data_IF_321613756051
#
_entry.id   IF_321613756051
#
_cell.length_a   1.000
_cell.length_b   1.000
_cell.length_c   1.000
_cell.angle_alpha   90.00
_cell.angle_beta   90.00
_cell.angle_gamma   90.00
#
_symmetry.space_group_name_H-M   'P 1'
#
loop_
_entity.id
_entity.type
_entity.pdbx_description
1 polymer ?
#
# COMPACT_ATOMS: atom_id res chain seq x y z
N UNK A 1 32.66 -22.55 8.42
CA UNK A 1 31.63 -22.83 8.05
C UNK A 1 31.90 -22.41 6.70
N UNK A 2 32.19 -23.00 5.24
CA UNK A 2 32.98 -22.75 4.15
C UNK A 2 31.88 -22.01 3.15
N UNK A 3 32.41 -21.11 2.52
CA UNK A 3 31.44 -20.18 1.30
C UNK A 3 31.15 -20.51 0.36
N UNK A 4 31.64 -21.72 -0.08
CA UNK A 4 30.83 -22.85 -0.83
C UNK A 4 29.63 -23.29 -0.84
N UNK A 5 29.18 -23.61 0.43
CA UNK A 5 27.63 -24.10 0.52
C UNK A 5 26.70 -22.94 0.58
N UNK A 6 26.97 -21.38 0.31
CA UNK A 6 26.32 -20.48 0.29
C UNK A 6 25.80 -20.11 -1.24
N UNK A 7 27.04 -20.42 -2.39
CA UNK A 7 26.61 -20.08 -3.94
C UNK A 7 25.78 -21.44 -4.03
N UNK A 8 26.06 -22.53 -3.47
CA UNK A 8 25.11 -23.64 -4.10
C UNK A 8 23.85 -23.40 -3.85
N UNK A 9 23.51 -23.09 -2.55
CA UNK A 9 22.10 -23.03 -1.59
C UNK A 9 21.31 -21.64 -2.63
N UNK A 10 21.58 -20.68 -2.80
CA UNK A 10 21.78 -19.22 -3.83
C UNK A 10 21.53 -20.04 -5.90
N UNK A 11 22.21 -20.22 -6.15
CA UNK A 11 21.96 -20.81 -7.21
C UNK A 11 20.77 -21.75 -7.31
N UNK A 12 20.37 -23.15 -6.30
CA UNK A 12 19.54 -24.00 -6.50
C UNK A 12 18.52 -22.76 -5.94
N UNK A 13 18.41 -21.74 -5.13
CA UNK A 13 17.19 -20.94 -5.34
C UNK A 13 17.00 -20.43 -6.59
N UNK A 14 17.58 -19.76 -7.45
CA UNK A 14 17.51 -18.98 -8.87
C UNK A 14 17.10 -19.84 -9.55
N UNK A 15 17.35 -21.54 -10.03
CA UNK A 15 16.94 -22.24 -10.28
C UNK A 15 15.49 -22.69 -10.59
N UNK A 16 15.15 -22.66 -9.33
CA UNK A 16 13.57 -23.03 -8.70
C UNK A 16 12.85 -21.72 -8.67
N UNK A 17 12.99 -20.70 -8.80
CA UNK A 17 12.57 -19.62 -8.83
C UNK A 17 12.26 -19.65 -10.15
N UNK A 18 13.02 -19.75 -11.58
CA UNK A 18 13.66 -19.77 -13.21
C UNK A 18 12.22 -20.79 -13.31
N UNK A 19 12.28 -21.82 -12.60
CA UNK A 19 11.06 -23.02 -13.26
C UNK A 19 9.84 -22.39 -12.55
N UNK A 20 9.30 -21.90 -12.16
CA UNK A 20 8.07 -21.53 -11.53
C UNK A 20 7.80 -20.88 -12.49
N UNK A 21 8.71 -19.20 -12.76
CA UNK A 21 8.39 -18.36 -13.77
C UNK A 21 7.96 -19.07 -15.30
N UNK A 22 8.80 -19.66 -15.25
CA UNK A 22 8.44 -20.23 -16.69
C UNK A 22 6.98 -21.34 -16.95
N UNK A 23 6.54 -22.17 -15.62
CA UNK A 23 5.39 -22.33 -15.75
C UNK A 23 4.30 -21.83 -15.54
N UNK A 24 5.10 -20.82 -14.82
CA UNK A 24 3.56 -19.79 -14.88
C UNK A 24 3.56 -18.80 -16.50
N UNK A 25 4.74 -18.54 -17.00
CA UNK A 25 4.65 -18.26 -18.52
C UNK A 25 3.86 -19.14 -20.00
N UNK A 26 4.03 -20.12 -19.32
CA UNK A 26 3.20 -21.29 -20.33
C UNK A 26 1.70 -21.38 -19.56
N UNK A 27 1.41 -20.90 -18.50
CA UNK A 27 0.00 -21.43 -18.13
C UNK A 27 -0.95 -20.23 -18.68
N UNK A 28 -0.07 -19.01 -18.62
CA UNK A 28 -0.53 -17.74 -18.90
C UNK A 28 -0.71 -17.91 -20.32
N UNK A 29 -0.07 -18.07 -21.31
CA UNK A 29 0.25 -18.10 -22.55
C UNK A 29 -1.16 -19.31 -22.84
N UNK A 30 -1.41 -20.24 -22.49
CA UNK A 30 -2.83 -20.71 -22.25
C UNK A 30 -3.82 -20.52 -22.54
N UNK A 31 -3.96 -19.76 -21.46
CA UNK A 31 -5.11 -18.88 -20.77
C UNK A 31 -5.57 -17.47 -21.44
N UNK A 32 -4.42 -17.06 -22.08
CA UNK A 32 -4.56 -16.08 -23.51
C UNK A 32 -5.00 -17.09 -24.72
N UNK A 33 -4.72 -18.14 -25.10
CA UNK A 33 -5.06 -18.87 -26.12
C UNK A 33 -6.43 -19.43 -26.35
N UNK A 34 -6.88 -19.32 -25.42
CA UNK A 34 -8.22 -20.03 -24.55
C UNK A 34 -9.25 -18.87 -24.92
N UNK A 35 -9.02 -17.39 -24.20
CA UNK A 35 -9.81 -16.56 -24.51
C UNK A 35 -9.95 -15.63 -25.71
N UNK A 36 -8.70 -16.05 -26.55
CA UNK A 36 -9.10 -15.67 -28.23
C UNK A 36 -10.15 -16.28 -28.75
N UNK A 37 -10.08 -17.68 -28.29
CA UNK A 37 -10.55 -18.88 -28.76
C UNK A 37 -12.35 -18.20 -28.53
N UNK A 38 -12.87 -18.02 -27.07
CA UNK A 38 -13.85 -17.81 -26.67
C UNK A 38 -14.13 -16.32 -26.85
N UNK A 39 -13.43 -15.17 -27.77
CA UNK A 39 -13.73 -13.46 -28.56
C UNK A 39 -13.80 -14.43 -29.47
N UNK A 40 -13.46 -15.24 -30.08
CA UNK A 40 -13.78 -15.76 -31.67
C UNK A 40 -15.21 -16.44 -31.92
N UNK A 41 -15.40 -17.12 -30.88
CA UNK A 41 -16.63 -18.02 -30.87
C UNK A 41 -17.86 -16.36 -30.19
N UNK A 42 -17.77 -16.02 -29.82
CA UNK A 42 -18.42 -14.71 -29.54
C UNK A 42 -18.60 -13.86 -30.59
N UNK A 43 -17.67 -13.61 -31.08
CA UNK A 43 -17.59 -12.29 -32.85
C UNK A 43 -18.47 -13.42 -33.40
N UNK A 44 -18.24 -14.80 -33.85
CA UNK A 44 -18.78 -15.48 -34.29
C UNK A 44 -20.15 -15.51 -34.70
N UNK A 45 -21.03 -15.57 -33.11
CA UNK A 45 -22.24 -15.64 -32.71
C UNK A 45 -22.75 -14.22 -32.97
N UNK A 46 -22.13 -13.04 -32.85
CA UNK A 46 -22.50 -11.83 -32.78
C UNK A 46 -23.01 -11.48 -34.76
N UNK A 47 -21.94 -11.86 -35.55
CA UNK A 47 -22.10 -11.72 -36.90
C UNK A 47 -23.18 -12.60 -37.38
N UNK A 48 -23.50 -14.42 -36.84
CA UNK A 48 -24.43 -14.70 -37.26
C UNK A 48 -26.06 -14.13 -36.73
N UNK A 49 -25.63 -13.22 -35.90
CA UNK A 49 -26.92 -12.40 -35.05
C UNK A 49 -27.48 -11.21 -36.24
N UNK A 50 -26.73 -10.53 -36.71
CA UNK A 50 -26.16 -9.38 -37.32
C UNK A 50 -26.96 -10.13 -38.78
N UNK A 51 -26.42 -11.35 -39.59
CA UNK A 51 -27.07 -11.93 -40.35
C UNK A 51 -28.13 -11.88 -40.84
N UNK A 52 -29.05 -12.47 -39.64
CA UNK A 52 -30.16 -12.61 -39.35
C UNK A 52 -30.98 -11.51 -39.00
N UNK A 53 -30.81 -10.26 -38.67
CA UNK A 53 -31.07 -9.05 -38.28
C UNK A 53 -31.73 -8.48 -39.75
N UNK A 54 -30.58 -8.56 -40.85
CA UNK A 54 -30.22 -7.85 -42.13
C UNK A 54 -31.58 -8.39 -42.92
N UNK A 55 -31.72 -9.89 -42.66
CA UNK A 55 -32.92 -10.64 -43.66
C UNK A 55 -34.07 -11.43 -43.33
N UNK A 56 -35.01 -10.05 -42.19
CA UNK A 56 -36.42 -10.66 -42.14
C UNK A 56 -36.90 -11.41 -42.87
N UNK A 57 -37.60 -12.78 -42.62
CA UNK A 57 -38.01 -13.23 -43.72
C UNK A 57 -39.28 -12.75 -43.12
N UNK A 58 -40.40 -11.68 -43.81
CA UNK A 58 -41.75 -11.20 -43.68
C UNK A 58 -42.30 -13.11 -43.50
N UNK A 59 -42.57 -13.18 -42.75
CA UNK A 59 -43.64 -14.18 -42.33
C UNK A 59 -44.90 -13.46 -42.07
N UNK A 60 -45.80 -12.86 -43.18
CA UNK A 60 -47.46 -12.67 -43.22
C UNK A 60 -48.12 -13.57 -42.29
N UNK A 61 -48.36 -13.23 -40.67
CA UNK A 61 -49.23 -14.68 -40.12
C UNK A 61 -50.68 -13.87 -40.12
N UNK A 62 -51.47 -13.94 -41.02
CA UNK A 62 -52.55 -14.22 -40.77
C UNK A 62 -53.01 -15.31 -40.04
N UNK A 63 -53.13 -15.55 -38.49
CA UNK A 63 -54.52 -16.18 -38.24
C UNK A 63 -54.26 -16.40 -36.61
N UNK A 64 -55.55 -16.39 -35.85
CA UNK A 64 -55.74 -17.22 -34.42
C UNK A 64 -54.08 -17.35 -33.55
N UNK A 65 -54.51 -16.09 -32.50
CA UNK A 65 -53.30 -15.59 -32.17
C UNK A 65 -53.34 -16.64 -30.38
N UNK A 66 -54.34 -17.23 -30.54
CA UNK A 66 -54.83 -18.19 -29.06
C UNK A 66 -53.82 -19.70 -29.05
N UNK A 67 -53.41 -20.22 -30.12
CA UNK A 67 -52.53 -21.55 -29.53
C UNK A 67 -51.24 -20.87 -29.63
N UNK A 68 -50.07 -19.41 -30.31
CA UNK A 68 -49.30 -19.06 -30.10
C UNK A 68 -49.18 -18.44 -28.32
N UNK A 69 -50.34 -18.02 -27.60
CA UNK A 69 -50.22 -17.63 -26.53
C UNK A 69 -50.12 -19.09 -25.56
N UNK A 70 -50.91 -20.24 -25.61
CA UNK A 70 -50.62 -20.99 -25.74
C UNK A 70 -49.14 -21.85 -25.58
N UNK A 71 -48.82 -21.65 -26.35
CA UNK A 71 -47.23 -22.21 -26.33
C UNK A 71 -46.13 -20.83 -25.63
N UNK A 72 -46.91 -19.69 -25.86
CA UNK A 72 -45.74 -18.74 -25.22
C UNK A 72 -45.50 -18.82 -23.47
N UNK A 73 -46.90 -19.12 -23.29
CA UNK A 73 -47.30 -19.70 -21.33
C UNK A 73 -46.76 -20.49 -20.99
N UNK A 74 -46.53 -21.74 -22.03
CA UNK A 74 -45.39 -23.21 -21.87
C UNK A 74 -44.54 -23.26 -22.18
N UNK A 75 -43.65 -22.32 -22.74
CA UNK A 75 -42.31 -22.21 -23.00
C UNK A 75 -41.93 -21.01 -21.79
N UNK A 76 -42.64 -19.88 -21.45
CA UNK A 76 -42.21 -19.29 -20.31
C UNK A 76 -42.16 -20.05 -18.88
N UNK A 77 -43.26 -21.06 -18.43
CA UNK A 77 -43.30 -21.74 -17.25
C UNK A 77 -41.75 -22.74 -17.34
N UNK A 78 -41.37 -23.58 -18.31
CA UNK A 78 -40.65 -24.14 -19.01
C UNK A 78 -39.01 -23.64 -18.53
N UNK A 79 -39.05 -22.02 -19.37
CA UNK A 79 -37.63 -21.05 -18.58
C UNK A 79 -37.78 -20.70 -17.66
N UNK A 80 -38.85 -20.63 -17.12
CA UNK A 80 -38.63 -20.42 -15.52
C UNK A 80 -38.15 -21.78 -14.36
N UNK A 81 -38.61 -22.83 -14.91
CA UNK A 81 -38.34 -24.27 -14.20
C UNK A 81 -36.73 -24.66 -14.53
N UNK A 82 -36.49 -23.78 -15.70
CA UNK A 82 -34.92 -23.80 -15.98
C UNK A 82 -34.34 -23.08 -15.46
N UNK A 83 -34.76 -22.18 -15.70
CA UNK A 83 -34.14 -20.84 -14.62
C UNK A 83 -33.56 -20.94 -13.20
N UNK A 84 -34.77 -21.71 -12.16
CA UNK A 84 -34.72 -21.78 -11.46
C UNK A 84 -34.47 -23.54 -11.03
N UNK A 85 -33.94 -24.25 -11.82
CA UNK A 85 -33.24 -25.39 -11.75
C UNK A 85 -31.51 -24.98 -11.85
N UNK A 86 -31.58 -24.56 -12.79
CA UNK A 86 -29.86 -23.45 -13.12
C UNK A 86 -29.55 -23.12 -11.71
N UNK A 87 -27.76 -23.45 -11.52
CA UNK A 87 -27.50 -23.42 -10.15
C UNK A 87 -26.62 -21.88 -10.10
N UNK A 88 -27.40 -20.91 -9.38
CA UNK A 88 -26.84 -19.53 -9.33
C UNK A 88 -25.74 -19.39 -9.04
N UNK A 89 -24.76 -18.69 -10.05
CA UNK A 89 -23.90 -18.36 -10.30
C UNK A 89 -23.30 -17.60 -8.67
N UNK A 90 -23.11 -18.18 -7.91
CA UNK A 90 -22.53 -17.62 -6.66
C UNK A 90 -21.29 -16.70 -7.02
N UNK A 91 -21.05 -15.55 -7.88
CA UNK A 91 -19.89 -14.67 -8.04
C UNK A 91 -19.66 -14.52 -6.62
N UNK A 92 -18.12 -15.74 -6.08
CA UNK A 92 -17.35 -15.05 -5.21
C UNK A 92 -17.13 -14.12 -4.96
N UNK A 93 -17.46 -13.00 -4.54
CA UNK A 93 -16.96 -11.24 -4.68
C UNK A 93 -15.67 -11.70 -3.35
N UNK A 94 -14.57 -11.99 -4.07
CA UNK A 94 -13.07 -11.95 -2.81
C UNK A 94 -13.09 -10.20 -2.93
N UNK A 95 -13.66 -9.60 -2.25
CA UNK A 95 -13.40 -7.86 -1.55
C UNK A 95 -12.43 -8.84 0.28
N UNK A 96 -11.33 -8.30 -0.35
CA UNK A 96 -10.76 -7.89 0.98
C UNK A 96 -11.15 -6.54 1.98
N UNK A 97 -12.36 -6.99 2.60
CA UNK A 97 -13.41 -5.89 3.73
C UNK A 97 -12.08 -6.22 4.37
N UNK A 98 -11.68 -5.36 4.92
CA UNK A 98 -10.73 -4.77 6.03
C UNK A 98 -11.91 -5.43 7.57
N UNK A 99 -13.26 -5.29 7.25
CA UNK A 99 -14.64 -5.39 8.41
C UNK A 99 -15.53 -6.08 7.48
N UNK A 100 -16.46 -6.72 8.15
CA UNK A 100 -17.54 -7.75 7.77
C UNK A 100 -18.55 -6.44 7.18
N UNK A 101 -19.24 -6.76 6.03
CA UNK A 101 -20.99 -5.59 5.88
C UNK A 101 -21.98 -5.58 6.62
N UNK A 102 -21.78 -6.70 7.50
CA UNK A 102 -22.65 -6.58 8.55
C UNK A 102 -21.94 -5.84 9.54
N UNK A 103 -22.61 -4.77 10.05
CA UNK A 103 -21.78 -4.43 11.72
C UNK A 103 -20.52 -3.10 11.15
N UNK A 104 -20.32 -2.32 9.71
CA UNK A 104 -19.49 -1.85 9.79
C UNK A 104 -19.05 -0.75 10.68
N UNK A 105 -20.13 -0.17 10.79
CA UNK A 105 -20.39 0.73 11.57
C UNK A 105 -20.06 0.66 13.11
N UNK A 106 -20.17 -0.24 13.84
CA UNK A 106 -19.87 -0.62 15.09
C UNK A 106 -18.46 -0.81 15.63
N UNK A 107 -18.29 -1.70 14.25
CA UNK A 107 -16.65 -1.53 14.21
C UNK A 107 -15.80 -0.95 14.28
N UNK A 108 -16.62 0.45 13.07
CA UNK A 108 -15.41 1.71 12.83
C UNK A 108 -15.33 2.10 14.23
N UNK A 109 -16.62 2.53 14.58
CA UNK A 109 -17.18 3.21 15.90
C UNK A 109 -15.88 2.58 17.30
N UNK A 110 -15.88 1.31 17.51
CA UNK A 110 -14.90 1.09 18.41
C UNK A 110 -13.45 1.35 18.07
N UNK A 111 -13.51 0.92 17.05
CA UNK A 111 -12.03 0.96 16.60
C UNK A 111 -11.09 2.61 16.36
N UNK A 112 -12.12 3.23 15.14
CA UNK A 112 -11.30 4.18 15.01
C UNK A 112 -11.80 5.36 16.84
N UNK A 113 -12.64 4.83 17.20
CA UNK A 113 -12.97 5.94 18.22
C UNK A 113 -12.32 5.71 19.53
N UNK A 114 -12.14 4.05 20.30
CA UNK A 114 -11.18 3.97 21.45
C UNK A 114 -9.91 3.69 21.24
N UNK A 115 -9.59 2.82 20.51
CA UNK A 115 -8.85 1.77 20.43
C UNK A 115 -7.40 2.80 19.60
N UNK A 116 -7.77 3.30 18.31
CA UNK A 116 -7.08 4.20 17.89
C UNK A 116 -6.19 5.32 18.47
N UNK A 117 -7.13 5.93 19.03
CA UNK A 117 -7.33 7.39 20.12
C UNK A 117 -6.00 6.44 21.52
N UNK A 118 -5.62 5.62 21.68
CA UNK A 118 -5.47 5.02 22.39
C UNK A 118 -3.50 4.58 22.37
N UNK A 119 -3.76 4.48 20.95
CA UNK A 119 -2.59 4.09 19.84
C UNK A 119 -2.00 5.22 19.75
N UNK A 120 -2.61 6.38 19.29
CA UNK A 120 -1.96 7.60 18.95
C UNK A 120 -1.87 8.10 20.16
N UNK A 121 -2.26 8.21 21.75
CA UNK A 121 -1.69 8.59 22.23
C UNK A 121 -0.25 7.95 22.71
N UNK A 122 -0.19 6.51 22.62
CA UNK A 122 1.22 5.75 23.02
C UNK A 122 2.03 6.03 21.75
N UNK A 123 1.98 6.46 21.02
CA UNK A 123 2.96 6.76 19.82
C UNK A 123 3.07 8.35 20.13
N UNK A 124 2.48 9.33 20.40
CA UNK A 124 2.44 10.80 21.10
C UNK A 124 3.30 10.79 22.02
N UNK A 125 2.70 10.18 23.37
CA UNK A 125 4.35 9.88 24.17
C UNK A 125 5.37 9.38 24.10
N UNK A 126 5.95 8.65 22.93
CA UNK A 126 6.99 7.79 22.78
C UNK A 126 7.41 9.13 22.22
N UNK A 127 7.14 9.65 21.23
CA UNK A 127 7.55 11.10 20.27
C UNK A 127 8.10 11.84 21.43
N UNK A 128 7.20 12.64 22.05
CA UNK A 128 7.35 13.72 23.77
C UNK A 128 8.66 12.93 24.09
N UNK A 129 8.69 11.66 24.69
CA UNK A 129 9.51 10.92 25.48
C UNK A 129 10.99 11.36 24.83
N UNK A 130 11.22 10.99 23.71
CA UNK A 130 12.22 10.98 22.50
C UNK A 130 12.92 12.40 22.35
N UNK A 131 11.84 13.56 22.02
CA UNK A 131 12.25 14.72 22.27
C UNK A 131 12.55 15.17 23.80
N UNK A 132 12.16 15.25 24.87
CA UNK A 132 12.24 15.25 25.67
C UNK A 132 13.65 15.25 26.55
N UNK A 133 14.11 13.42 25.77
CA UNK A 133 15.60 13.32 26.15
C UNK A 133 16.61 14.19 25.41
N UNK A 134 16.37 14.29 24.33
CA UNK A 134 16.65 15.19 23.29
C UNK A 134 16.96 16.38 23.24
N UNK A 135 16.25 17.18 24.13
CA UNK A 135 16.16 18.41 24.68
C UNK A 135 16.53 18.53 25.95
N UNK A 136 16.93 17.64 26.70
CA UNK A 136 17.53 17.92 28.02
C UNK A 136 18.73 17.26 28.00
N UNK A 137 19.16 16.71 26.69
CA UNK A 137 20.64 16.37 26.58
C UNK A 137 21.33 17.68 25.72
N UNK A 138 20.77 18.04 25.10
CA UNK A 138 21.09 19.71 24.30
C UNK A 138 21.37 20.79 25.23
N UNK A 139 20.83 20.78 25.99
CA UNK A 139 20.10 21.81 27.20
C UNK A 139 21.26 22.01 27.81
N UNK A 140 21.88 20.14 28.73
CA UNK A 140 23.12 20.02 29.53
C UNK A 140 24.02 20.62 29.13
N UNK A 141 24.82 19.88 27.36
CA UNK A 141 25.83 20.17 26.24
C UNK A 141 25.95 21.56 26.26
N UNK A 142 25.28 22.74 26.20
CA UNK A 142 24.94 24.00 25.85
C UNK A 142 25.11 24.56 27.49
N UNK A 143 24.69 23.75 28.74
CA UNK A 143 25.22 24.48 30.26
C UNK A 143 26.61 24.21 29.95
N UNK A 144 26.90 22.90 29.77
CA UNK A 144 28.56 22.37 30.03
C UNK A 144 29.37 23.06 29.48
N UNK A 145 29.19 23.43 28.12
CA UNK A 145 29.80 24.73 26.94
C UNK A 145 29.84 25.57 28.26
N UNK A 146 28.91 26.51 28.00
CA UNK A 146 28.86 27.59 28.84
C UNK A 146 29.42 27.97 30.05
N UNK A 147 29.71 26.89 31.27
CA UNK A 147 30.19 26.73 32.46
C UNK A 147 31.98 26.73 31.50
N UNK A 148 32.31 25.88 31.11
CA UNK A 148 33.70 26.17 30.71
C UNK A 148 34.08 27.01 29.81
N UNK A 149 33.20 28.17 28.92
CA UNK A 149 33.89 29.54 28.71
C UNK A 149 33.67 30.20 29.91
N UNK A 150 32.81 30.04 30.81
CA UNK A 150 32.45 31.32 31.72
C UNK A 150 33.78 31.07 32.72
N UNK A 151 34.13 29.89 32.80
CA UNK A 151 35.62 29.66 33.34
C UNK A 151 36.81 30.29 32.99
N UNK A 152 36.72 29.87 31.20
CA UNK A 152 38.16 30.62 30.54
C UNK A 152 38.08 31.83 30.68
N UNK A 153 36.91 32.63 30.60
CA UNK A 153 36.98 34.11 30.68
C UNK A 153 36.84 34.73 31.89
N UNK A 154 36.62 33.91 33.22
CA UNK A 154 37.03 33.93 34.49
C UNK A 154 38.64 34.46 34.57
N UNK A 155 38.70 33.00 34.58
CA UNK A 155 40.81 32.80 34.43
C UNK A 155 41.57 33.59 33.50
N UNK A 156 40.98 33.98 32.34
CA UNK A 156 41.40 35.37 31.36
C UNK A 156 41.77 36.39 32.38
N UNK A 157 40.19 36.53 33.12
CA UNK A 157 39.99 38.16 33.88
C UNK A 157 41.03 37.90 34.67
N UNK A 158 41.17 37.25 35.74
CA UNK A 158 41.59 36.98 36.70
C UNK A 158 43.62 37.42 36.38
N UNK A 159 44.03 36.58 35.44
CA UNK A 159 44.72 36.85 34.97
C UNK A 159 45.57 38.13 34.65
N UNK A 160 44.56 38.40 33.54
CA UNK A 160 44.54 40.03 33.42
C UNK A 160 44.74 41.01 34.21
N UNK A 161 44.20 40.57 35.29
CA UNK A 161 43.91 41.96 36.17
C UNK A 161 44.94 42.00 37.12
N UNK A 162 45.52 40.56 37.12
CA UNK A 162 47.38 40.39 38.07
C UNK A 162 48.62 41.08 36.99
N UNK A 163 48.22 40.91 36.05
CA UNK A 163 49.73 41.01 35.07
C UNK A 163 49.97 42.71 34.83
N UNK A 164 51.08 42.61 34.04
CA UNK A 164 51.68 43.90 34.15
C UNK A 164 51.46 44.16 32.46
N UNK A 165 51.61 45.63 32.39
CA UNK A 165 50.99 46.73 31.30
C UNK A 165 51.63 46.16 29.72
N UNK A 166 52.65 45.02 29.75
CA UNK A 166 53.16 44.63 28.62
C UNK A 166 52.28 43.57 28.02
N UNK A 167 52.27 42.69 29.28
CA UNK A 167 51.64 41.39 29.40
C UNK A 167 50.20 41.26 28.60
N UNK A 168 49.34 42.61 29.57
CA UNK A 168 47.74 43.21 28.74
C UNK A 168 47.88 43.32 27.26
N UNK A 169 49.19 43.67 26.97
CA UNK A 169 48.74 44.62 25.70
C UNK A 169 48.88 42.91 24.61
N UNK A 170 49.76 42.18 25.08
CA UNK A 170 50.01 40.70 24.26
C UNK A 170 48.51 39.84 24.26
N UNK A 171 48.04 40.36 25.78
CA UNK A 171 46.76 39.79 25.83
C UNK A 171 45.52 40.01 24.77
N UNK A 172 45.86 41.01 25.03
CA UNK A 172 44.25 42.35 23.47
C UNK A 172 44.66 41.67 22.62
N UNK A 173 46.30 41.51 21.88
CA UNK A 173 46.31 41.36 20.93
C UNK A 173 45.99 40.31 20.51
N UNK A 174 46.21 38.84 21.49
CA UNK A 174 45.45 37.62 20.72
C UNK A 174 44.09 37.54 20.97
N UNK A 175 43.66 37.95 22.02
CA UNK A 175 42.19 38.39 21.94
C UNK A 175 41.62 38.74 20.45
N UNK A 176 41.93 39.95 19.99
CA UNK A 176 41.85 40.09 18.95
C UNK A 176 41.97 39.35 17.77
N UNK A 177 42.99 38.87 17.91
CA UNK A 177 43.69 37.76 16.63
C UNK A 177 42.64 36.55 16.52
N UNK A 178 42.18 35.98 17.92
CA UNK A 178 41.57 34.87 17.87
C UNK A 178 39.83 35.44 17.12
N UNK A 179 39.50 36.35 17.56
CA UNK A 179 38.25 36.87 17.10
C UNK A 179 37.87 37.19 15.34
N UNK A 180 38.77 37.71 15.11
CA UNK A 180 39.33 37.76 13.63
C UNK A 180 39.49 36.74 12.48
N UNK A 181 39.07 35.00 13.01
CA UNK A 181 39.27 33.94 12.15
C UNK A 181 37.92 33.40 12.03
#
# INVERSE_FOLDING_TARGET
MEPENFEKIEAGSLEIVLNEFAEEQKSHAKSIGDLVIAVNVVTGKFIQLEEKLDKPKEVTIHTNTKPIEEILKKAATQMQLIVSGQPKSITKKYQLLLFPEQDANLFYKIVFGRWFMWLAIIVFLRFLYLWAVHWSDNNKQVRMEQLQDDRYTNAWNYLYKGSRKEVRRLMDSAWIKSDNK
#
